data_IF_121795569479
#
_entry.id   IF_121795569479
#
_cell.length_a   1.000
_cell.length_b   1.000
_cell.length_c   1.000
_cell.angle_alpha   90.00
_cell.angle_beta   90.00
_cell.angle_gamma   90.00
#
_symmetry.space_group_name_H-M   'P 1'
#
loop_
_entity.id
_entity.type
_entity.pdbx_description
1 polymer ?
#
# COMPACT_ATOMS: atom_id res chain seq x y z
N UNK A 1 57.35 -34.41 3.06
CA UNK A 1 58.29 -33.13 2.79
C UNK A 1 56.80 -32.89 2.12
N UNK A 2 56.88 -31.11 3.23
CA UNK A 2 57.37 -30.03 3.31
C UNK A 2 56.60 -29.61 4.45
N UNK A 3 56.89 -29.31 5.44
CA UNK A 3 56.59 -28.75 6.27
C UNK A 3 56.81 -27.32 6.63
N UNK A 4 55.61 -25.95 6.70
CA UNK A 4 56.19 -24.81 6.76
C UNK A 4 55.99 -24.55 8.38
N UNK A 5 57.21 -23.54 8.19
CA UNK A 5 57.39 -23.42 10.24
C UNK A 5 56.55 -22.30 10.31
N UNK A 6 55.72 -22.53 11.39
CA UNK A 6 55.11 -20.96 11.83
C UNK A 6 56.17 -19.96 12.67
N UNK A 7 56.25 -18.69 12.08
CA UNK A 7 56.86 -18.08 12.97
C UNK A 7 56.27 -17.25 13.86
N UNK A 8 56.63 -17.15 15.05
CA UNK A 8 55.74 -16.20 16.00
C UNK A 8 56.85 -14.57 16.01
N UNK A 9 55.44 -13.82 16.14
CA UNK A 9 55.78 -12.33 16.36
C UNK A 9 54.93 -12.16 17.28
N UNK A 10 55.53 -11.71 18.57
CA UNK A 10 55.17 -11.06 19.99
C UNK A 10 54.65 -9.99 19.51
N UNK A 11 53.35 -9.89 20.28
CA UNK A 11 52.87 -8.63 20.33
C UNK A 11 52.01 -8.40 21.70
N UNK A 12 52.15 -7.04 22.35
CA UNK A 12 51.85 -7.08 23.77
C UNK A 12 50.57 -6.90 23.96
N UNK A 13 50.17 -7.26 25.17
CA UNK A 13 48.74 -7.79 26.06
C UNK A 13 48.35 -6.29 25.77
N UNK A 14 47.04 -5.88 24.91
CA UNK A 14 46.10 -5.09 25.18
C UNK A 14 44.39 -5.33 24.74
N UNK A 15 44.00 -5.70 26.02
CA UNK A 15 42.46 -5.85 25.63
C UNK A 15 41.88 -6.43 24.50
N UNK A 16 41.98 -7.67 24.57
CA UNK A 16 40.77 -8.47 23.29
C UNK A 16 39.75 -8.33 23.39
N UNK A 17 39.07 -7.21 23.67
CA UNK A 17 37.82 -7.44 23.23
C UNK A 17 37.62 -7.37 21.56
N UNK A 18 37.53 -9.47 21.84
CA UNK A 18 37.61 -10.06 20.58
C UNK A 18 36.61 -9.61 19.53
N UNK A 19 37.10 -9.54 18.44
CA UNK A 19 36.98 -9.23 16.71
C UNK A 19 35.75 -9.96 16.64
N UNK A 20 35.58 -11.27 17.25
CA UNK A 20 33.98 -12.37 17.11
C UNK A 20 33.27 -11.59 18.11
N UNK A 21 33.41 -10.93 19.33
CA UNK A 21 32.31 -10.20 20.28
C UNK A 21 31.86 -9.16 19.18
N UNK A 22 32.10 -8.54 18.26
CA UNK A 22 31.79 -6.78 17.83
C UNK A 22 31.05 -7.29 16.27
N UNK A 23 31.76 -8.69 15.94
CA UNK A 23 30.81 -9.05 14.75
C UNK A 23 29.53 -9.97 15.08
N UNK A 24 29.36 -10.44 16.57
CA UNK A 24 28.41 -11.25 16.80
C UNK A 24 27.42 -10.41 17.11
N UNK A 25 27.77 -8.89 17.75
CA UNK A 25 26.99 -7.83 17.79
C UNK A 25 26.72 -6.86 16.46
N UNK A 26 27.32 -6.78 16.20
CA UNK A 26 26.62 -6.19 14.85
C UNK A 26 25.85 -7.44 14.04
N UNK A 27 26.05 -8.73 13.72
CA UNK A 27 25.26 -9.83 13.29
C UNK A 27 23.94 -10.12 14.03
N UNK A 28 24.43 -9.48 15.08
CA UNK A 28 22.76 -9.71 16.27
C UNK A 28 21.42 -7.72 15.75
N UNK A 29 22.86 -7.33 15.63
CA UNK A 29 22.07 -5.94 15.48
C UNK A 29 21.30 -6.03 13.71
N UNK A 30 21.94 -6.44 13.35
CA UNK A 30 21.75 -6.95 11.56
C UNK A 30 20.58 -8.06 11.38
N UNK A 31 20.83 -8.58 12.40
CA UNK A 31 19.73 -9.96 12.53
C UNK A 31 17.87 -9.05 13.53
N UNK A 32 18.42 -8.76 14.51
CA UNK A 32 17.31 -7.75 15.05
C UNK A 32 16.71 -6.98 13.73
N UNK A 33 17.89 -6.12 12.88
CA UNK A 33 16.93 -5.40 12.11
C UNK A 33 15.49 -5.88 11.23
N UNK A 34 15.85 -7.39 10.81
CA UNK A 34 14.73 -8.30 10.57
C UNK A 34 13.87 -8.85 11.37
N UNK A 35 13.40 -8.20 12.77
CA UNK A 35 12.50 -8.46 13.34
C UNK A 35 11.42 -7.93 12.92
N UNK A 36 10.74 -8.74 12.39
CA UNK A 36 9.11 -8.64 11.67
C UNK A 36 8.72 -7.21 12.29
N UNK A 37 9.23 -6.21 11.04
CA UNK A 37 8.18 -4.87 11.55
C UNK A 37 6.64 -4.29 11.41
N UNK A 38 6.74 -4.27 12.31
CA UNK A 38 4.81 -4.25 12.69
C UNK A 38 4.80 -3.13 11.96
N UNK A 39 4.02 -3.14 10.52
CA UNK A 39 3.17 -2.59 10.25
C UNK A 39 1.64 -1.97 10.04
N UNK A 40 1.43 -0.79 10.05
CA UNK A 40 0.15 -0.66 9.58
C UNK A 40 -0.69 -1.01 8.33
N UNK A 41 -1.43 -1.49 8.11
CA UNK A 41 -2.31 -1.87 6.77
C UNK A 41 -3.70 -1.05 6.50
N UNK A 42 -3.84 -0.18 5.64
CA UNK A 42 -5.06 -0.12 5.16
C UNK A 42 -5.67 -1.17 4.18
N UNK A 43 -6.61 -1.53 4.22
CA UNK A 43 -7.50 -2.17 3.47
C UNK A 43 -8.44 -1.38 2.95
N UNK A 44 -8.63 -0.58 1.36
CA UNK A 44 -9.26 -0.05 0.62
C UNK A 44 -10.61 -1.28 0.26
N UNK A 45 -11.92 -1.50 0.51
CA UNK A 45 -12.67 -2.03 -0.14
C UNK A 45 -13.38 -1.49 -0.70
N UNK A 46 -13.84 -1.80 -2.03
CA UNK A 46 -14.38 -0.75 -3.02
C UNK A 46 -15.75 -1.31 -3.87
N UNK A 47 -15.32 -2.87 -4.27
CA UNK A 47 -16.78 -3.75 -4.75
C UNK A 47 -17.71 -3.63 -3.78
N UNK A 48 -19.03 -3.40 -4.37
CA UNK A 48 -20.50 -3.40 -4.38
C UNK A 48 -20.84 -4.94 -4.17
N UNK A 49 -19.74 -6.21 -4.97
CA UNK A 49 -20.34 -7.30 -4.47
C UNK A 49 -20.26 -8.18 -2.99
N UNK A 50 -19.85 -7.21 -2.35
CA UNK A 50 -20.06 -7.77 -1.09
C UNK A 50 -18.43 -9.26 -0.92
N UNK A 51 -19.28 -10.09 -0.58
CA UNK A 51 -18.78 -11.59 0.17
C UNK A 51 -18.55 -11.85 -1.58
N UNK A 52 -18.88 -11.81 -2.44
CA UNK A 52 -19.05 -12.28 -3.98
C UNK A 52 -17.77 -11.90 -4.35
N UNK A 53 -17.45 -10.46 -3.50
CA UNK A 53 -16.40 -9.46 -4.77
C UNK A 53 -14.38 -10.32 -4.70
N UNK A 54 -14.20 -10.54 -5.96
CA UNK A 54 -12.75 -11.51 -6.10
C UNK A 54 -11.76 -10.30 -5.96
N UNK A 55 -11.85 -9.13 -5.98
CA UNK A 55 -10.61 -8.05 -5.60
C UNK A 55 -10.92 -7.95 -4.25
N UNK A 56 -12.10 -7.90 -3.38
CA UNK A 56 -12.16 -8.25 -1.99
C UNK A 56 -11.62 -9.35 -1.28
N UNK A 57 -11.80 -10.54 -2.27
CA UNK A 57 -11.16 -11.53 -1.86
C UNK A 57 -9.76 -11.68 -1.73
N UNK A 58 -9.06 -11.29 -3.06
CA UNK A 58 -7.47 -11.30 -3.21
C UNK A 58 -6.52 -10.21 -2.67
N UNK A 59 -7.59 -9.07 -2.18
CA UNK A 59 -7.13 -8.74 -0.91
C UNK A 59 -6.79 -9.52 0.63
N UNK A 60 -7.72 -10.08 0.87
CA UNK A 60 -7.85 -11.01 2.26
C UNK A 60 -7.20 -11.62 2.21
N UNK A 61 -6.84 -12.07 0.59
CA UNK A 61 -5.42 -13.34 0.72
C UNK A 61 -4.15 -12.75 0.90
N UNK A 62 -3.97 -11.64 0.27
CA UNK A 62 -2.66 -10.79 0.26
C UNK A 62 -2.63 -10.20 1.87
N UNK A 63 -3.64 -9.98 2.15
CA UNK A 63 -3.39 -9.24 3.60
C UNK A 63 -3.19 -10.65 4.42
N UNK A 64 -3.61 -11.81 4.66
CA UNK A 64 -3.16 -12.58 5.56
C UNK A 64 -1.48 -13.34 5.54
N UNK A 65 -1.36 -12.66 3.90
CA UNK A 65 0.21 -13.31 3.84
C UNK A 65 0.98 -12.44 4.62
N UNK A 66 0.82 -10.94 4.72
CA UNK A 66 1.64 -9.88 4.76
C UNK A 66 1.73 -9.66 6.50
N UNK A 67 0.20 -10.48 7.02
CA UNK A 67 0.49 -10.41 8.69
C UNK A 67 1.26 -11.88 8.89
N UNK A 68 1.20 -13.00 7.98
CA UNK A 68 2.26 -14.28 8.51
C UNK A 68 3.53 -13.59 7.88
N UNK A 69 3.79 -12.78 7.70
CA UNK A 69 5.41 -12.17 7.24
C UNK A 69 5.68 -10.93 8.37
N UNK A 70 4.75 -10.43 8.68
CA UNK A 70 4.90 -9.20 9.69
C UNK A 70 3.91 -9.16 11.32
N UNK A 71 4.09 -10.60 11.68
CA UNK A 71 3.24 -10.64 13.21
C UNK A 71 3.38 -9.56 14.01
N UNK A 72 2.27 -8.84 14.38
CA UNK A 72 1.84 -7.97 15.23
C UNK A 72 1.52 -6.85 14.05
N UNK A 73 1.25 -6.49 12.65
CA UNK A 73 0.62 -5.65 12.25
C UNK A 73 -0.50 -5.51 12.32
N UNK A 74 -1.30 -4.25 12.36
CA UNK A 74 -2.71 -4.14 12.45
C UNK A 74 -3.10 -3.64 11.13
N UNK A 75 -4.50 -4.11 11.10
CA UNK A 75 -5.27 -3.70 10.18
C UNK A 75 -6.44 -2.96 10.26
N UNK A 76 -6.76 -1.54 9.42
CA UNK A 76 -7.57 -1.01 9.46
C UNK A 76 -8.12 -1.38 7.91
N UNK A 77 -9.75 -1.17 7.91
CA UNK A 77 -10.36 -1.61 7.16
C UNK A 77 -11.27 -0.33 6.64
N UNK A 78 -11.17 0.07 5.76
CA UNK A 78 -12.26 1.07 4.85
C UNK A 78 -12.87 0.85 3.87
N UNK A 79 -14.32 0.36 3.86
CA UNK A 79 -15.07 -0.15 3.25
C UNK A 79 -16.49 0.77 2.88
N UNK A 80 -15.76 0.72 1.42
CA UNK A 80 -16.12 2.55 0.09
C UNK A 80 -17.31 1.80 -0.29
N UNK A 81 -17.92 0.64 -0.07
CA UNK A 81 -19.29 -0.06 -0.73
C UNK A 81 -20.21 -0.03 0.32
N UNK A 82 -20.16 0.34 1.32
CA UNK A 82 -21.25 0.06 2.52
C UNK A 82 -21.25 1.25 3.86
N UNK A 83 -19.83 2.64 3.74
CA UNK A 83 -19.38 3.79 4.10
C UNK A 83 -19.10 4.34 2.82
N UNK A 84 -19.55 5.00 1.83
CA UNK A 84 -19.14 5.54 0.84
C UNK A 84 -19.01 6.83 1.40
N UNK A 85 -18.01 8.13 0.80
CA UNK A 85 -17.43 8.95 1.04
C UNK A 85 -18.16 10.06 -0.32
N UNK A 86 -18.73 10.88 0.43
CA UNK A 86 -19.93 11.50 -0.51
C UNK A 86 -18.84 12.51 -1.91
N UNK A 87 -19.68 12.59 -3.09
CA UNK A 87 -18.47 13.40 -3.60
C UNK A 87 -18.60 14.87 -3.68
N UNK A 88 -16.91 15.28 -4.02
CA UNK A 88 -16.48 16.03 -4.04
C UNK A 88 -17.69 17.92 -4.35
N UNK A 89 -17.90 18.23 -3.40
CA UNK A 89 -18.69 19.32 -3.38
C UNK A 89 -17.96 20.49 -3.14
N UNK A 90 -18.08 22.16 -3.76
CA UNK A 90 -17.81 23.22 -3.02
C UNK A 90 -17.52 23.66 -1.58
N UNK A 91 -18.13 22.88 -0.80
CA UNK A 91 -18.24 23.24 0.43
C UNK A 91 -17.29 22.01 1.37
N UNK A 92 -17.13 20.78 0.55
CA UNK A 92 -15.75 19.91 0.48
C UNK A 92 -14.31 20.55 0.91
N UNK A 93 -14.22 21.23 -0.84
CA UNK A 93 -13.12 21.62 -1.16
C UNK A 93 -13.03 22.72 -0.64
N UNK A 94 -13.74 24.02 -0.36
CA UNK A 94 -13.07 25.22 0.32
C UNK A 94 -12.88 24.60 1.82
N UNK A 95 -13.56 23.99 2.61
CA UNK A 95 -13.22 23.50 4.01
C UNK A 95 -11.73 22.89 3.82
N UNK A 96 -11.22 22.22 2.74
CA UNK A 96 -9.82 21.72 2.50
C UNK A 96 -8.97 22.85 2.80
N UNK A 97 -9.45 23.71 2.48
CA UNK A 97 -7.86 24.84 2.19
C UNK A 97 -7.82 25.72 3.50
N UNK A 98 -8.90 25.43 4.74
CA UNK A 98 -8.57 26.01 5.98
C UNK A 98 -7.90 25.55 6.99
N UNK A 99 -7.24 25.97 7.57
CA UNK A 99 -6.09 25.30 9.20
C UNK A 99 -7.35 24.78 9.88
N UNK A 100 -7.17 23.45 10.47
CA UNK A 100 -8.26 22.74 11.47
C UNK A 100 -8.51 23.84 12.59
N UNK A 101 -7.62 24.36 13.35
CA UNK A 101 -7.64 25.23 14.58
C UNK A 101 -8.56 26.49 13.78
N UNK A 102 -8.87 26.75 12.78
CA UNK A 102 -9.68 28.13 12.34
C UNK A 102 -11.31 27.81 11.82
N UNK A 103 -11.14 26.37 11.34
CA UNK A 103 -12.84 25.53 11.03
C UNK A 103 -13.84 25.88 12.08
N UNK A 104 -14.82 26.44 11.69
CA UNK A 104 -15.81 26.18 12.38
C UNK A 104 -16.80 24.53 12.31
N UNK A 105 -17.78 24.62 13.07
CA UNK A 105 -18.52 23.41 13.42
C UNK A 105 -19.21 23.03 11.85
N UNK A 106 -19.34 23.67 10.98
CA UNK A 106 -19.84 23.16 9.17
C UNK A 106 -18.70 22.68 8.40
N UNK A 107 -17.63 23.70 8.76
CA UNK A 107 -16.00 23.28 7.74
C UNK A 107 -15.55 22.54 8.25
N UNK A 108 -15.62 22.18 9.63
CA UNK A 108 -15.17 20.75 10.15
C UNK A 108 -16.46 18.90 9.90
N UNK A 109 -17.65 19.55 10.02
CA UNK A 109 -18.41 18.41 9.33
C UNK A 109 -18.37 18.48 8.07
N UNK A 110 -17.82 19.29 7.37
CA UNK A 110 -17.89 19.23 5.74
C UNK A 110 -16.33 18.45 5.17
N UNK A 111 -15.37 19.16 6.05
CA UNK A 111 -13.73 17.80 5.92
C UNK A 111 -13.93 16.77 6.67
N UNK A 112 -14.46 16.58 7.71
CA UNK A 112 -14.38 15.17 8.06
C UNK A 112 -14.07 14.03 7.42
N UNK A 113 -14.27 13.70 6.46
CA UNK A 113 -14.22 12.17 5.38
C UNK A 113 -13.16 12.61 4.56
N UNK A 114 -12.61 13.78 4.86
CA UNK A 114 -10.96 13.89 4.44
C UNK A 114 -9.84 13.72 5.54
N UNK A 115 -10.58 14.80 6.42
CA UNK A 115 -9.71 14.53 7.28
C UNK A 115 -9.61 12.98 7.91
N UNK A 116 -10.46 12.53 7.56
CA UNK A 116 -10.62 10.56 8.25
C UNK A 116 -9.46 9.58 7.34
N UNK A 117 -9.73 10.10 6.37
CA UNK A 117 -9.10 9.29 4.91
C UNK A 117 -7.86 9.68 5.01
N UNK A 118 -7.37 11.08 5.29
CA UNK A 118 -6.04 11.35 5.15
C UNK A 118 -5.12 10.98 6.58
N UNK A 119 -5.83 10.49 7.19
CA UNK A 119 -5.58 10.19 8.64
C UNK A 119 -4.97 8.45 8.22
N UNK A 120 -6.09 7.53 8.10
CA UNK A 120 -5.55 6.42 7.73
C UNK A 120 -4.45 6.03 6.50
N UNK A 121 -4.74 6.98 5.73
CA UNK A 121 -3.78 6.75 4.42
C UNK A 121 -2.07 7.51 4.82
N UNK A 122 -2.11 8.46 5.62
CA UNK A 122 -0.84 9.03 6.18
C UNK A 122 -0.36 7.79 7.59
N UNK A 123 -0.91 7.13 8.38
CA UNK A 123 -0.68 6.13 9.26
C UNK A 123 -0.27 4.74 8.96
N UNK A 124 -0.61 4.84 7.74
CA UNK A 124 -0.66 3.15 6.68
C UNK A 124 0.79 3.36 6.69
N UNK A 125 2.04 1.87 6.42
CA UNK A 125 2.39 1.15 5.98
C UNK A 125 2.55 1.12 4.59
N UNK A 126 1.41 0.11 4.54
CA UNK A 126 0.62 -0.90 3.36
C UNK A 126 -0.33 -0.34 2.98
N UNK A 127 -1.01 -0.11 2.30
CA UNK A 127 -2.17 0.38 1.80
C UNK A 127 -2.81 -1.29 0.47
N UNK A 128 -3.61 -1.69 0.58
CA UNK A 128 -4.18 -2.72 0.03
C UNK A 128 -5.74 -2.29 -0.44
N UNK A 129 -5.99 -2.24 -2.00
CA UNK A 129 -7.05 -1.60 -2.67
C UNK A 129 -7.53 -2.81 -3.15
N UNK A 130 -8.88 -3.14 -3.01
CA UNK A 130 -9.26 -4.12 -4.40
C UNK A 130 -10.17 -3.10 -4.48
N UNK A 131 -9.88 -3.60 -6.39
CA UNK A 131 -10.71 -2.89 -7.52
C UNK A 131 -11.34 -3.77 -8.75
N UNK A 132 -12.46 -3.17 -8.67
CA UNK A 132 -13.26 -4.00 -9.63
C UNK A 132 -13.36 -3.75 -10.79
N UNK A 133 -13.50 -3.81 -12.05
CA UNK A 133 -13.40 -3.27 -13.04
C UNK A 133 -15.24 -2.88 -13.41
N UNK A 134 -15.67 -1.57 -13.13
CA UNK A 134 -17.03 -1.55 -13.62
C UNK A 134 -17.12 -0.47 -14.87
N UNK A 135 -17.61 -0.59 -16.22
CA UNK A 135 -18.11 0.64 -16.58
C UNK A 135 -16.64 0.89 -17.44
N UNK A 136 -15.74 0.14 -18.16
CA UNK A 136 -14.65 0.31 -18.20
C UNK A 136 -13.27 1.55 -17.42
N UNK A 137 -13.64 1.35 -16.39
CA UNK A 137 -13.05 1.94 -15.36
C UNK A 137 -13.00 1.26 -13.41
N UNK A 138 -12.47 1.72 -12.75
CA UNK A 138 -12.89 1.56 -10.95
C UNK A 138 -14.30 2.33 -10.76
N UNK A 139 -14.57 2.13 -9.38
CA UNK A 139 -16.04 2.15 -8.92
C UNK A 139 -15.92 3.39 -8.64
N UNK A 140 -16.69 4.28 -8.37
CA UNK A 140 -17.20 5.87 -8.33
C UNK A 140 -16.56 5.78 -6.84
N UNK A 141 -17.00 5.43 -5.94
CA UNK A 141 -16.63 5.12 -4.30
C UNK A 141 -15.07 5.38 -4.44
N UNK A 142 -14.66 4.57 -4.93
CA UNK A 142 -13.11 4.94 -5.18
C UNK A 142 -12.84 6.20 -5.48
N UNK A 143 -12.78 6.44 -6.29
CA UNK A 143 -13.04 8.14 -6.71
C UNK A 143 -13.30 9.16 -5.87
N UNK A 144 -14.67 9.26 -5.43
CA UNK A 144 -14.29 10.20 -4.07
C UNK A 144 -13.80 9.91 -2.80
N UNK A 145 -13.09 9.13 -2.47
CA UNK A 145 -12.12 8.38 -1.52
C UNK A 145 -10.60 8.93 -1.76
N UNK A 146 -10.51 8.91 -3.21
CA UNK A 146 -8.93 9.66 -4.22
C UNK A 146 -9.07 11.25 -3.87
N UNK A 147 -10.17 11.96 -3.94
CA UNK A 147 -10.38 12.91 -4.15
C UNK A 147 -10.43 13.85 -2.95
N UNK A 148 -11.00 12.81 -1.90
CA UNK A 148 -10.68 13.21 -0.64
C UNK A 148 -9.17 13.26 0.26
N UNK A 149 -8.45 12.06 -0.55
CA UNK A 149 -6.91 12.61 -0.01
C UNK A 149 -6.07 12.83 -0.98
N UNK A 150 -6.67 13.86 -2.07
CA UNK A 150 -5.67 14.41 -2.93
C UNK A 150 -5.57 16.18 -2.17
N UNK A 151 -4.89 16.34 -0.90
CA UNK A 151 -5.18 17.39 -0.84
C UNK A 151 -3.63 18.35 -0.57
N UNK A 152 -3.65 19.69 -1.44
CA UNK A 152 -2.58 20.19 -1.18
C UNK A 152 -2.10 20.49 0.20
N UNK A 153 -0.19 20.50 0.51
CA UNK A 153 0.17 20.80 1.62
C UNK A 153 -0.24 19.30 2.42
N UNK A 154 -0.78 17.95 2.60
CA UNK A 154 -0.93 17.02 3.13
C UNK A 154 -0.48 15.87 2.60
N UNK A 155 -0.85 15.47 1.64
CA UNK A 155 -0.59 14.45 0.60
C UNK A 155 0.41 14.75 -0.83
N UNK A 156 0.14 16.06 -1.57
CA UNK A 156 1.05 16.45 -2.17
C UNK A 156 1.76 18.06 -1.87
N UNK A 157 2.45 19.03 -2.43
CA UNK A 157 2.75 20.15 -2.43
C UNK A 157 3.68 20.78 -3.96
N UNK A 158 3.67 21.57 -3.57
CA UNK A 158 4.14 22.74 -4.94
C UNK A 158 5.31 23.50 -4.27
N UNK A 159 6.83 23.43 -4.41
CA UNK A 159 7.82 24.19 -4.12
C UNK A 159 8.50 24.74 -5.29
N UNK A 160 8.47 25.45 -5.52
CA UNK A 160 9.40 26.57 -6.61
C UNK A 160 8.53 25.82 -7.94
N UNK A 161 7.34 25.52 -7.97
CA UNK A 161 6.72 25.47 -9.04
C UNK A 161 6.62 23.73 -9.15
N UNK A 162 7.59 23.14 -8.55
CA UNK A 162 7.75 21.28 -9.13
C UNK A 162 6.82 20.69 -7.71
N UNK A 163 6.30 20.05 -8.38
CA UNK A 163 5.12 18.94 -7.62
C UNK A 163 6.25 17.73 -6.71
N UNK A 164 5.38 17.70 -5.63
CA UNK A 164 6.34 16.75 -4.84
C UNK A 164 5.30 16.26 -4.03
N UNK A 165 5.20 14.92 -4.20
CA UNK A 165 4.47 13.73 -3.17
C UNK A 165 4.96 13.62 -2.08
N UNK A 166 3.98 13.52 -0.75
CA UNK A 166 4.17 13.78 0.43
C UNK A 166 4.29 12.39 0.94
N UNK A 167 3.70 11.25 0.54
CA UNK A 167 3.17 9.81 1.18
C UNK A 167 4.44 9.02 0.94
N UNK A 168 5.68 9.44 1.64
CA UNK A 168 6.97 8.65 1.26
C UNK A 168 7.13 7.24 1.99
N UNK A 169 7.89 5.96 1.60
CA UNK A 169 7.60 4.51 1.89
C UNK A 169 6.92 4.22 2.45
N UNK A 170 6.07 4.11 1.48
CA UNK A 170 4.43 3.18 1.66
C UNK A 170 4.63 2.28 0.65
N UNK A 171 4.04 0.85 1.03
CA UNK A 171 4.14 0.26 -0.32
C UNK A 171 2.68 0.17 -0.57
N UNK A 172 1.95 -0.22 -1.80
CA UNK A 172 0.43 -0.08 -2.26
C UNK A 172 0.61 -1.11 -3.27
N UNK A 173 -0.50 -2.04 -2.77
CA UNK A 173 -0.93 -3.45 -3.92
C UNK A 173 -2.35 -3.11 -4.34
N UNK A 174 -2.77 -2.79 -5.11
CA UNK A 174 -3.93 -3.22 -6.42
C UNK A 174 -4.41 -4.56 -6.66
N UNK A 175 -5.29 -4.53 -6.19
CA UNK A 175 -6.07 -6.48 -6.93
C UNK A 175 -7.21 -5.72 -7.52
N UNK A 176 -6.78 -6.13 -8.34
CA UNK A 176 -7.91 -5.63 -9.98
C UNK A 176 -8.71 -7.52 -9.88
N UNK A 177 -9.76 -6.57 -10.37
CA UNK A 177 -10.37 -8.03 -10.70
C UNK A 177 -11.69 -7.48 -11.70
N UNK A 178 -11.53 -8.16 -13.48
CA UNK A 178 -11.99 -7.95 -14.60
C UNK A 178 -13.09 -8.51 -14.88
N UNK A 179 -14.18 -8.24 -15.73
CA UNK A 179 -15.33 -9.58 -15.89
C UNK A 179 -14.87 -10.08 -17.08
N UNK A 180 -14.41 -9.17 -17.85
CA UNK A 180 -14.28 -9.48 -19.26
C UNK A 180 -12.57 -9.91 -19.66
N UNK A 181 -11.93 -9.80 -20.74
CA UNK A 181 -10.80 -9.61 -21.06
C UNK A 181 -10.92 -9.16 -22.25
N UNK A 182 -10.01 -7.86 -22.17
CA UNK A 182 -9.66 -6.92 -23.19
C UNK A 182 -8.23 -6.80 -23.64
N UNK A 183 -8.03 -6.73 -24.65
CA UNK A 183 -6.65 -6.77 -25.52
C UNK A 183 -6.64 -5.19 -26.44
N UNK A 184 -7.36 -3.88 -25.67
CA UNK A 184 -7.35 -2.62 -26.75
C UNK A 184 -7.21 -1.71 -25.94
N UNK A 185 -6.23 -2.10 -24.18
CA UNK A 185 -5.68 -0.77 -23.44
C UNK A 185 -6.52 -0.62 -22.57
N UNK A 186 -7.80 -1.12 -22.49
CA UNK A 186 -9.11 -0.15 -21.54
C UNK A 186 -8.52 -0.23 -20.22
N UNK A 187 -7.70 -1.69 -19.85
CA UNK A 187 -7.81 -2.24 -18.26
C UNK A 187 -6.32 -1.25 -18.05
N UNK A 188 -5.13 -1.37 -19.09
CA UNK A 188 -4.20 -0.28 -18.80
C UNK A 188 -4.14 0.80 -18.68
N UNK A 189 -5.14 1.72 -19.29
CA UNK A 189 -5.81 2.99 -18.55
C UNK A 189 -6.11 3.18 -17.67
N UNK A 190 -6.72 1.83 -16.88
CA UNK A 190 -7.32 2.20 -15.38
C UNK A 190 -6.28 2.13 -14.93
N UNK A 191 -5.16 0.89 -14.87
CA UNK A 191 -3.85 1.28 -14.07
C UNK A 191 -2.92 2.10 -14.16
N UNK A 192 -2.93 2.76 -15.13
CA UNK A 192 -1.99 3.90 -15.88
C UNK A 192 -2.98 5.10 -14.96
N UNK A 193 -3.88 5.37 -14.67
CA UNK A 193 -4.77 6.50 -13.62
C UNK A 193 -4.37 6.29 -12.11
N UNK A 194 -4.15 5.03 -11.87
CA UNK A 194 -4.31 4.76 -10.68
C UNK A 194 -2.65 4.86 -9.70
N UNK A 195 -1.72 4.37 -10.97
CA UNK A 195 -0.36 4.67 -10.84
C UNK A 195 0.01 5.73 -10.86
N UNK A 196 -0.49 6.68 -12.15
CA UNK A 196 -0.20 8.16 -11.98
C UNK A 196 -0.67 8.70 -10.91
N UNK A 197 -1.85 8.94 -9.98
CA UNK A 197 -2.22 9.28 -8.89
C UNK A 197 -1.53 8.99 -7.71
N UNK A 198 -0.93 7.61 -7.54
CA UNK A 198 -0.40 7.06 -6.87
C UNK A 198 1.00 7.87 -6.44
N UNK A 199 1.44 7.69 -7.26
CA UNK A 199 3.12 7.96 -7.42
C UNK A 199 3.10 10.20 -7.45
N UNK A 200 1.93 10.66 -7.84
CA UNK A 200 1.52 12.10 -7.63
C UNK A 200 1.27 12.59 -6.40
N UNK A 201 0.73 11.32 -5.74
CA UNK A 201 0.95 11.55 -4.12
C UNK A 201 2.37 11.43 -3.13
N UNK A 202 3.27 10.41 -4.03
CA UNK A 202 4.30 10.13 -4.08
C UNK A 202 4.18 8.72 -3.04
N UNK A 203 3.83 7.89 -3.79
CA UNK A 203 3.55 6.07 -3.33
C UNK A 203 4.32 5.86 -4.20
N UNK A 204 5.28 5.11 -4.71
CA UNK A 204 5.90 4.60 -6.16
C UNK A 204 6.40 3.60 -5.91
N UNK A 205 5.78 2.86 -4.67
CA UNK A 205 6.26 1.61 -4.36
C UNK A 205 4.53 0.82 -5.16
N UNK A 206 4.59 0.57 -5.87
CA UNK A 206 3.50 -0.26 -6.14
C UNK A 206 3.24 -1.64 -6.54
N UNK A 207 2.57 -2.08 -6.60
CA UNK A 207 2.50 -3.65 -7.28
C UNK A 207 0.65 -4.08 -7.53
N UNK A 208 0.75 -4.86 -9.02
CA UNK A 208 -0.63 -4.90 -9.45
C UNK A 208 -0.76 -6.27 -9.49
N UNK A 209 -2.00 -7.08 -9.05
CA UNK A 209 -2.65 -8.32 -9.48
C UNK A 209 -3.78 -8.06 -9.88
N UNK A 210 -3.78 -8.92 -10.86
CA UNK A 210 -5.31 -8.83 -11.81
C UNK A 210 -5.62 -10.00 -12.11
N UNK A 211 -6.43 -10.00 -11.97
CA UNK A 211 -7.63 -11.55 -12.29
C UNK A 211 -8.62 -10.88 -13.36
N UNK A 212 -8.27 -11.22 -14.29
CA UNK A 212 -9.55 -11.24 -15.71
C UNK A 212 -10.41 -11.98 -16.23
N UNK A 213 -10.95 -12.31 -16.80
CA UNK A 213 -12.05 -12.96 -17.36
C UNK A 213 -13.15 -13.85 -16.10
N UNK A 214 -13.32 -12.61 -15.34
CA UNK A 214 -13.88 -13.21 -13.73
C UNK A 214 -15.61 -13.55 -14.19
N UNK A 215 -15.80 -13.24 -14.81
CA UNK A 215 -17.58 -13.44 -15.54
C UNK A 215 -17.47 -14.79 -16.55
N UNK A 216 -16.09 -15.01 -17.33
CA UNK A 216 -16.49 -15.59 -18.20
C UNK A 216 -16.03 -17.54 -17.51
N UNK A 217 -17.28 -18.06 -17.41
CA UNK A 217 -17.15 -19.49 -16.32
C UNK A 217 -16.17 -20.36 -16.36
N UNK A 218 -15.15 -20.19 -17.58
CA UNK A 218 -14.29 -21.19 -18.21
C UNK A 218 -13.13 -20.82 -17.82
N UNK A 219 -13.00 -19.80 -17.24
CA UNK A 219 -12.05 -19.12 -17.24
C UNK A 219 -11.79 -18.52 -15.94
N UNK A 220 -12.63 -18.23 -14.89
CA UNK A 220 -12.63 -17.60 -13.60
C UNK A 220 -11.83 -18.38 -12.39
N UNK A 221 -12.31 -19.71 -12.31
CA UNK A 221 -10.82 -20.80 -11.71
C UNK A 221 -9.87 -20.44 -11.56
N UNK A 222 -9.65 -20.67 -13.01
CA UNK A 222 -8.05 -20.72 -13.46
C UNK A 222 -7.60 -19.56 -13.37
N UNK A 223 -7.80 -18.54 -13.55
CA UNK A 223 -7.32 -17.11 -13.60
C UNK A 223 -7.43 -16.81 -11.99
N UNK A 224 -7.87 -16.92 -11.43
CA UNK A 224 -8.33 -16.75 -10.13
C UNK A 224 -6.51 -17.47 -9.37
N UNK A 225 -7.00 -18.37 -9.12
CA UNK A 225 -5.93 -19.16 -8.89
C UNK A 225 -4.63 -18.69 -9.03
N UNK A 226 -4.28 -18.94 -10.41
CA UNK A 226 -2.95 -18.23 -11.13
C UNK A 226 -3.00 -16.76 -10.42
N UNK A 227 -3.54 -15.73 -10.14
CA UNK A 227 -3.58 -14.55 -8.96
C UNK A 227 -2.96 -14.98 -7.70
N UNK A 228 -3.61 -15.57 -7.30
CA UNK A 228 -3.62 -16.38 -6.21
C UNK A 228 -2.02 -16.68 -6.01
N UNK A 229 -1.64 -17.49 -6.90
CA UNK A 229 -0.01 -17.85 -7.20
C UNK A 229 0.88 -16.59 -6.93
N UNK A 230 0.61 -15.93 -8.04
CA UNK A 230 1.57 -14.85 -8.16
C UNK A 230 1.26 -13.73 -6.75
N UNK A 231 0.42 -13.49 -5.62
CA UNK A 231 0.55 -13.40 -4.87
C UNK A 231 0.96 -14.13 -3.59
N UNK A 232 0.79 -14.90 -3.78
CA UNK A 232 1.96 -15.98 -2.62
C UNK A 232 3.48 -15.89 -3.11
N UNK A 233 3.82 -15.82 -4.18
CA UNK A 233 5.24 -15.54 -5.03
C UNK A 233 5.91 -14.40 -4.51
N UNK A 234 5.18 -12.99 -3.93
CA UNK A 234 5.94 -11.96 -3.51
C UNK A 234 6.14 -12.39 -2.28
N UNK A 235 5.75 -13.17 -1.46
CA UNK A 235 6.05 -13.49 -0.30
C UNK A 235 6.89 -14.77 0.32
N UNK A 236 7.00 -15.66 -0.83
CA UNK A 236 7.87 -16.77 -0.36
C UNK A 236 9.74 -16.58 -0.70
#
# INVERSE_FOLDING_TARGET
MVGLLFHFFHFPLGNYYTFESKFTIILSLIINKNKNKMANILNIKTSINGENSISNKLSEILISQLLEKNPGSEVVVRDLSTNPIPHMEIKHFASLAIPDEEKNNDQKNASRYSDEALKEIQEADIIVIGVPFYNFTFPSTLKSWIDSIAVANKTFSYSDGILKGLLKNKKLYLNLAVGGIYDNGIVENMEHYLTTLFGFIGITDIEIFKSEGTMIPQLKEENLLKTVSEIEAVFA
#
